data_IF_212190092017
#
_entry.id   IF_212190092017
#
_cell.length_a   1.000
_cell.length_b   1.000
_cell.length_c   1.000
_cell.angle_alpha   90.00
_cell.angle_beta   90.00
_cell.angle_gamma   90.00
#
_symmetry.space_group_name_H-M   'P 1'
#
loop_
_entity.id
_entity.type
_entity.pdbx_description
1 polymer ?
#
# COMPACT_ATOMS: atom_id res chain seq x y z
N UNK A 1 -1.59 36.12 9.87
CA UNK A 1 -1.08 34.89 8.94
C UNK A 1 -1.61 33.79 9.21
N UNK A 2 -2.72 33.01 7.77
CA UNK A 2 -3.22 31.67 8.43
C UNK A 2 -2.41 31.06 7.10
N UNK A 3 -2.03 29.91 8.05
CA UNK A 3 -1.10 28.34 7.61
C UNK A 3 -2.43 27.48 6.93
N UNK A 4 -2.80 27.25 5.78
CA UNK A 4 -3.41 25.92 5.16
C UNK A 4 -2.45 25.17 5.86
N UNK A 5 -3.19 23.62 6.23
CA UNK A 5 -2.68 22.38 6.13
C UNK A 5 -3.18 21.45 5.18
N UNK A 6 -2.34 20.16 4.57
CA UNK A 6 -2.69 19.69 4.19
C UNK A 6 -4.02 18.28 5.23
N UNK A 7 -4.13 18.97 5.72
CA UNK A 7 -4.95 17.89 7.21
C UNK A 7 -6.37 18.56 7.15
N UNK A 8 -7.67 17.73 6.61
CA UNK A 8 -9.07 17.56 7.01
C UNK A 8 -9.34 16.92 8.13
N UNK A 9 -10.42 18.05 8.75
CA UNK A 9 -10.69 17.50 9.90
C UNK A 9 -11.85 16.05 9.66
N UNK A 10 -11.99 15.41 10.43
CA UNK A 10 -12.82 13.92 10.64
C UNK A 10 -13.82 14.73 11.54
N UNK A 11 -15.27 14.27 10.31
CA UNK A 11 -16.62 15.04 11.29
C UNK A 11 -16.98 13.52 11.69
N UNK A 12 -17.11 13.44 13.41
CA UNK A 12 -17.31 12.24 14.31
C UNK A 12 -18.71 12.49 14.78
N UNK A 13 -19.85 13.94 14.51
CA UNK A 13 -20.80 13.92 15.44
C UNK A 13 -21.91 13.01 14.99
N UNK A 14 -21.98 12.31 13.69
CA UNK A 14 -22.88 11.59 13.55
C UNK A 14 -22.67 9.99 14.00
N UNK A 15 -21.37 9.53 14.17
CA UNK A 15 -20.56 7.99 14.45
C UNK A 15 -20.79 7.58 15.42
N UNK A 16 -21.50 8.34 16.67
CA UNK A 16 -20.54 8.38 18.02
C UNK A 16 -20.55 7.26 18.77
N UNK A 17 -21.57 6.07 18.09
CA UNK A 17 -21.24 4.72 18.72
C UNK A 17 -21.50 3.30 17.61
N UNK A 18 -20.69 2.56 17.32
CA UNK A 18 -20.73 1.43 16.72
C UNK A 18 -20.79 0.29 17.49
N UNK A 19 -21.38 -1.30 16.77
CA UNK A 19 -21.34 -2.27 17.53
C UNK A 19 -20.08 -2.60 16.64
N UNK A 20 -20.28 -3.64 17.64
CA UNK A 20 -18.80 -4.69 17.13
C UNK A 20 -18.85 -6.10 18.41
N UNK A 21 -18.65 -7.45 17.33
CA UNK A 21 -18.50 -8.57 17.97
C UNK A 21 -17.09 -8.58 18.56
N UNK A 22 -17.02 -9.19 20.04
CA UNK A 22 -16.04 -9.28 20.61
C UNK A 22 -15.83 -10.54 20.89
N UNK A 23 -14.81 -10.98 20.78
CA UNK A 23 -14.31 -12.25 20.71
C UNK A 23 -12.22 -12.47 21.53
N UNK A 24 -12.29 -13.06 22.12
CA UNK A 24 -11.44 -13.47 23.18
C UNK A 24 -9.91 -13.49 21.85
N UNK A 25 -8.93 -12.82 22.45
CA UNK A 25 -7.66 -12.91 21.08
C UNK A 25 -6.99 -14.19 21.09
N UNK A 26 -6.95 -14.17 20.21
CA UNK A 26 -6.34 -15.87 19.29
C UNK A 26 -5.80 -15.31 18.22
N UNK A 27 -4.45 -15.53 17.99
CA UNK A 27 -3.03 -15.21 17.01
C UNK A 27 -4.31 -15.93 15.20
N UNK A 28 -3.99 -17.24 15.25
CA UNK A 28 -4.44 -17.88 14.43
C UNK A 28 -5.75 -17.36 13.78
N UNK A 29 -6.70 -17.50 15.08
CA UNK A 29 -8.05 -16.54 14.79
C UNK A 29 -7.77 -14.93 13.86
N UNK A 30 -7.04 -14.37 14.36
CA UNK A 30 -7.03 -13.05 14.01
C UNK A 30 -6.59 -13.27 12.40
N UNK A 31 -5.56 -13.51 12.17
CA UNK A 31 -5.14 -14.08 10.70
C UNK A 31 -5.82 -15.03 9.93
N UNK A 32 -6.78 -15.94 9.98
CA UNK A 32 -8.47 -16.03 9.18
C UNK A 32 -8.75 -14.90 9.13
N UNK A 33 -8.71 -14.28 9.98
CA UNK A 33 -10.05 -12.99 10.15
C UNK A 33 -9.61 -12.41 9.00
N UNK A 34 -8.28 -12.59 9.12
CA UNK A 34 -7.85 -11.59 7.61
C UNK A 34 -7.50 -12.10 6.23
N UNK A 35 -7.36 -13.50 6.41
CA UNK A 35 -7.17 -14.03 4.98
C UNK A 35 -7.89 -14.47 3.98
N UNK A 36 -9.65 -14.38 4.47
CA UNK A 36 -10.63 -14.14 3.32
C UNK A 36 -10.65 -12.72 2.53
N UNK A 37 -10.55 -13.04 1.00
CA UNK A 37 -10.64 -12.25 -0.15
C UNK A 37 -12.10 -11.21 -0.21
N UNK A 38 -13.16 -11.32 0.63
CA UNK A 38 -14.15 -10.96 0.09
C UNK A 38 -15.48 -10.78 1.33
N UNK A 39 -14.96 -9.94 2.44
CA UNK A 39 -15.44 -9.93 3.70
C UNK A 39 -16.53 -8.74 3.77
N UNK A 40 -17.41 -8.67 4.59
CA UNK A 40 -18.02 -7.60 4.74
C UNK A 40 -17.62 -7.13 6.22
N UNK A 41 -17.05 -7.76 6.73
CA UNK A 41 -16.64 -7.44 8.06
C UNK A 41 -14.45 -6.97 8.20
N UNK A 42 -14.35 -6.41 9.29
CA UNK A 42 -12.58 -6.08 9.31
C UNK A 42 -12.46 -6.26 11.01
N UNK A 43 -11.64 -6.82 11.04
CA UNK A 43 -11.33 -7.00 11.99
C UNK A 43 -9.94 -6.84 12.85
N UNK A 44 -9.76 -6.16 13.98
CA UNK A 44 -8.77 -5.37 15.24
C UNK A 44 -8.75 -6.32 16.43
N UNK A 45 -7.04 -6.54 16.64
CA UNK A 45 -6.49 -6.78 18.11
C UNK A 45 -6.85 -5.48 18.96
N UNK A 46 -7.42 -6.00 19.98
CA UNK A 46 -7.88 -4.68 21.24
C UNK A 46 -7.40 -5.51 22.55
N UNK A 47 -6.38 -5.06 22.84
CA UNK A 47 -5.95 -5.96 24.24
C UNK A 47 -5.61 -7.66 24.07
N UNK A 48 -6.82 -7.73 24.90
CA UNK A 48 -6.84 -9.52 24.84
C UNK A 48 -8.08 -9.77 23.88
N UNK A 49 -8.67 -9.03 23.55
CA UNK A 49 -9.52 -9.43 22.59
C UNK A 49 -9.40 -9.11 21.06
N UNK A 50 -10.19 -9.33 20.25
CA UNK A 50 -10.95 -8.89 18.97
C UNK A 50 -11.91 -8.34 18.69
N UNK A 51 -11.60 -7.62 18.01
CA UNK A 51 -13.48 -6.60 17.60
C UNK A 51 -13.30 -6.35 16.19
N UNK A 52 -14.54 -7.26 16.01
CA UNK A 52 -14.97 -7.86 14.58
C UNK A 52 -16.15 -6.23 14.29
N UNK A 53 -16.01 -5.95 13.38
CA UNK A 53 -17.06 -5.03 12.63
C UNK A 53 -17.01 -5.00 11.33
N UNK A 54 -18.62 -4.97 11.20
CA UNK A 54 -19.71 -5.35 9.93
C UNK A 54 -20.59 -4.37 9.41
N UNK A 55 -20.64 -3.99 8.46
CA UNK A 55 -21.62 -3.13 7.97
C UNK A 55 -22.98 -4.11 7.92
N UNK A 56 -23.46 -5.24 7.21
CA UNK A 56 -24.52 -6.24 7.94
C UNK A 56 -24.20 -6.29 9.38
N UNK A 57 -24.00 -6.74 9.97
CA UNK A 57 -24.33 -6.85 11.50
C UNK A 57 -23.65 -8.41 11.15
N UNK A 58 -23.24 -9.40 10.25
CA UNK A 58 -23.05 -10.38 9.76
C UNK A 58 -21.78 -10.69 10.30
N UNK A 59 -21.87 -11.93 11.42
CA UNK A 59 -20.38 -12.09 12.06
C UNK A 59 -19.78 -13.29 11.56
N UNK A 60 -18.54 -13.61 11.43
CA UNK A 60 -18.25 -15.10 10.94
C UNK A 60 -17.95 -15.83 12.21
N UNK A 61 -17.92 -15.35 12.94
CA UNK A 61 -17.68 -16.01 14.19
C UNK A 61 -18.30 -15.42 15.45
N UNK A 62 -18.91 -15.91 16.79
CA UNK A 62 -19.82 -16.01 17.49
C UNK A 62 -18.98 -14.65 18.96
N UNK A 63 -19.54 -14.23 19.30
CA UNK A 63 -19.20 -13.67 20.75
C UNK A 63 -20.14 -12.46 20.91
N UNK A 64 -19.65 -11.53 22.04
CA UNK A 64 -20.18 -10.81 22.60
C UNK A 64 -20.60 -9.43 21.96
N UNK A 65 -21.83 -8.84 21.27
CA UNK A 65 -21.75 -7.65 20.92
C UNK A 65 -21.46 -6.54 21.87
N UNK A 66 -20.50 -5.77 21.00
CA UNK A 66 -20.37 -4.28 22.51
C UNK A 66 -20.14 -3.24 21.26
N UNK A 67 -20.84 -2.09 22.15
CA UNK A 67 -20.82 -0.93 21.79
C UNK A 67 -19.89 -0.21 21.94
N UNK A 68 -19.37 0.35 20.40
CA UNK A 68 -17.71 1.50 20.82
C UNK A 68 -18.06 2.57 20.49
N UNK A 69 -18.06 3.40 21.59
CA UNK A 69 -17.75 4.92 21.30
C UNK A 69 -16.62 5.30 20.89
N UNK A 70 -16.94 5.56 19.37
CA UNK A 70 -15.94 6.35 18.33
C UNK A 70 -14.88 7.74 18.73
N UNK A 71 -16.10 8.73 19.62
CA UNK A 71 -15.10 9.76 20.22
C UNK A 71 -14.46 9.60 21.21
N UNK A 72 -14.57 8.32 22.30
CA UNK A 72 -13.63 8.33 22.70
C UNK A 72 -12.57 7.27 22.83
N UNK A 73 -12.39 6.44 21.42
CA UNK A 73 -11.60 5.44 20.81
C UNK A 73 -11.25 6.02 19.51
N UNK A 74 -9.96 6.81 19.58
CA UNK A 74 -9.34 7.32 18.05
C UNK A 74 -8.28 6.15 17.39
N UNK A 75 -7.80 4.88 18.35
CA UNK A 75 -7.56 4.08 17.76
C UNK A 75 -8.47 3.01 16.75
N UNK A 76 -9.70 3.16 17.18
CA UNK A 76 -10.79 2.46 16.49
C UNK A 76 -11.50 3.10 15.41
N UNK A 77 -11.63 3.85 15.88
CA UNK A 77 -12.00 5.36 15.24
C UNK A 77 -11.09 5.14 13.64
N UNK A 78 -9.68 5.41 13.86
CA UNK A 78 -8.61 5.16 12.69
C UNK A 78 -8.45 4.04 11.78
N UNK A 79 -8.92 3.03 12.66
CA UNK A 79 -9.00 1.70 12.11
C UNK A 79 -9.95 1.82 10.89
N UNK A 80 -11.41 1.99 11.23
CA UNK A 80 -11.91 1.91 10.20
C UNK A 80 -11.98 2.73 9.93
N UNK A 81 -11.80 4.12 9.52
CA UNK A 81 -11.64 5.33 8.16
C UNK A 81 -10.39 4.50 7.52
N UNK A 82 -8.91 4.00 8.05
CA UNK A 82 -8.11 3.03 7.10
C UNK A 82 -9.05 2.13 6.42
N UNK A 83 -9.65 1.58 7.16
CA UNK A 83 -10.47 0.06 6.33
C UNK A 83 -11.26 0.73 5.13
N UNK A 84 -11.99 1.58 5.48
CA UNK A 84 -12.55 2.17 4.57
C UNK A 84 -12.33 2.98 3.02
N UNK A 85 -11.40 3.95 3.17
CA UNK A 85 -10.36 4.38 2.60
C UNK A 85 -9.93 3.17 1.49
N UNK A 86 -9.14 2.27 2.44
CA UNK A 86 -8.57 1.01 1.46
C UNK A 86 -9.72 0.49 0.36
N UNK A 87 -10.76 -0.08 0.76
CA UNK A 87 -12.24 -0.91 0.14
C UNK A 87 -12.57 0.47 -1.07
N UNK A 88 -12.53 1.87 -0.80
CA UNK A 88 -13.04 2.33 -1.98
C UNK A 88 -11.93 2.59 -2.74
N UNK A 89 -10.36 2.88 -2.15
CA UNK A 89 -9.90 3.05 -3.58
C UNK A 89 -9.38 1.65 -4.17
N UNK A 90 -9.97 0.37 -3.55
CA UNK A 90 -10.19 -1.19 -4.63
C UNK A 90 -11.29 -0.40 -5.44
N UNK A 91 -12.26 -0.04 -4.94
CA UNK A 91 -13.66 0.26 -5.39
C UNK A 91 -13.52 1.10 -6.93
N UNK A 92 -12.19 1.85 -6.79
CA UNK A 92 -11.60 2.56 -7.68
C UNK A 92 -10.61 2.12 -8.73
N UNK A 93 -10.38 1.09 -8.16
CA UNK A 93 -9.57 0.65 -9.17
C UNK A 93 -7.98 0.69 -9.04
N UNK A 94 -7.56 1.26 -7.26
CA UNK A 94 -6.15 2.13 -7.09
C UNK A 94 -5.77 0.74 -6.22
N UNK A 95 -4.39 0.51 -6.03
CA UNK A 95 -4.49 -0.46 -5.81
C UNK A 95 -2.64 0.03 -4.45
N UNK A 96 -3.62 0.14 -3.28
CA UNK A 96 -2.35 1.04 -2.36
C UNK A 96 -2.04 -0.35 -2.06
N UNK A 97 -0.28 0.14 -1.65
CA UNK A 97 0.64 -0.66 -1.35
C UNK A 97 1.24 -0.41 -0.35
N UNK A 98 1.32 0.37 0.76
CA UNK A 98 1.61 0.72 1.98
C UNK A 98 0.55 0.67 3.06
N UNK A 99 0.47 0.67 3.95
CA UNK A 99 -0.88 0.71 5.27
C UNK A 99 -1.06 1.92 5.66
N UNK A 100 0.50 1.81 6.45
CA UNK A 100 0.46 3.72 7.14
C UNK A 100 1.63 4.07 7.12
N UNK A 101 1.49 5.02 6.61
CA UNK A 101 0.39 5.43 5.92
C UNK A 101 0.14 4.82 4.61
N UNK A 102 -1.37 4.99 4.13
CA UNK A 102 -2.15 4.14 2.58
C UNK A 102 -1.02 4.94 1.84
N UNK A 103 -0.66 4.52 0.97
CA UNK A 103 -0.09 4.81 -0.07
C UNK A 103 -0.31 4.26 -1.87
N UNK A 104 -1.07 4.73 -2.43
CA UNK A 104 -0.95 4.43 -3.77
C UNK A 104 -0.34 5.70 -5.02
N UNK A 105 -0.90 5.12 -6.35
CA UNK A 105 0.23 5.38 -7.11
C UNK A 105 -1.02 5.86 -8.24
N UNK A 106 -0.89 7.41 -8.80
CA UNK A 106 -1.74 8.13 -9.98
C UNK A 106 -1.53 7.54 -11.40
N UNK A 107 -1.99 6.04 -12.04
CA UNK A 107 -2.25 6.03 -13.19
C UNK A 107 -1.79 7.03 -14.35
N UNK A 108 -2.74 8.33 -13.76
CA UNK A 108 -3.30 9.11 -15.21
C UNK A 108 -2.45 10.23 -15.03
N UNK A 109 -1.43 10.33 -13.86
CA UNK A 109 -0.41 11.45 -14.09
C UNK A 109 1.12 10.92 -14.52
N UNK A 110 1.39 10.34 -15.57
CA UNK A 110 2.70 10.45 -16.04
C UNK A 110 3.44 11.70 -16.73
N UNK A 111 4.18 12.44 -16.09
CA UNK A 111 4.68 13.40 -16.38
C UNK A 111 5.38 13.23 -17.42
N UNK A 112 6.25 12.26 -17.44
CA UNK A 112 7.25 12.42 -18.69
C UNK A 112 7.16 11.89 -19.84
N UNK A 113 5.64 11.36 -19.92
CA UNK A 113 4.40 11.13 -20.97
C UNK A 113 4.54 12.75 -21.89
N UNK A 114 4.34 13.71 -21.07
CA UNK A 114 3.83 14.94 -21.40
C UNK A 114 4.78 15.54 -21.60
N UNK A 115 5.97 15.32 -21.52
CA UNK A 115 7.31 16.04 -21.59
C UNK A 115 8.06 15.68 -22.49
N UNK A 116 8.23 14.07 -22.93
CA UNK A 116 9.51 13.12 -23.52
C UNK A 116 8.43 12.36 -24.76
N UNK A 117 7.39 12.14 -24.87
CA UNK A 117 6.78 11.39 -25.47
C UNK A 117 6.71 10.20 -24.84
N UNK A 118 5.94 8.78 -25.42
CA UNK A 118 4.99 7.82 -24.81
C UNK A 118 6.24 6.91 -25.10
N UNK A 119 7.22 7.00 -25.98
CA UNK A 119 8.28 6.07 -25.94
C UNK A 119 9.41 5.84 -24.96
N UNK A 120 9.41 7.20 -24.00
CA UNK A 120 10.41 7.47 -22.84
C UNK A 120 10.33 6.16 -22.13
N UNK A 121 11.56 5.02 -21.81
CA UNK A 121 11.55 3.94 -20.78
C UNK A 121 11.32 4.27 -19.33
N UNK A 122 11.46 5.84 -18.99
CA UNK A 122 11.12 5.74 -17.23
C UNK A 122 9.74 6.67 -17.31
N UNK A 123 9.07 6.15 -16.55
CA UNK A 123 8.03 7.22 -16.11
C UNK A 123 8.32 7.52 -14.34
N UNK A 124 7.32 9.05 -14.12
CA UNK A 124 7.33 9.28 -13.21
C UNK A 124 5.80 9.88 -12.83
N UNK A 125 5.34 9.10 -12.12
CA UNK A 125 3.81 9.12 -11.68
C UNK A 125 3.63 10.09 -10.45
N UNK A 126 3.08 10.61 -9.61
CA UNK A 126 2.19 11.54 -9.18
C UNK A 126 1.93 9.87 -7.85
N UNK A 127 2.74 9.67 -6.31
CA UNK A 127 1.88 9.19 -5.10
C UNK A 127 1.40 9.85 -4.11
N UNK A 128 0.56 9.27 -3.61
CA UNK A 128 -0.49 9.78 -2.77
C UNK A 128 -0.19 9.32 -1.34
N UNK A 129 -0.21 9.82 -0.52
CA UNK A 129 -0.33 9.21 0.70
C UNK A 129 -1.68 10.01 1.58
N UNK A 130 -2.30 8.87 2.61
CA UNK A 130 -3.46 9.43 3.30
C UNK A 130 -3.07 8.91 4.51
N UNK A 131 -2.99 9.62 5.62
CA UNK A 131 -2.37 8.95 6.75
C UNK A 131 -3.91 9.65 8.00
N UNK A 132 -4.36 9.12 8.85
CA UNK A 132 -5.08 10.00 10.02
C UNK A 132 -4.09 9.94 11.11
N UNK A 133 -4.61 11.30 11.84
CA UNK A 133 -4.00 12.03 12.99
C UNK A 133 -4.44 12.65 13.56
N UNK A 134 -4.04 13.02 15.05
CA UNK A 134 -4.69 13.77 15.70
C UNK A 134 -4.02 15.51 15.66
N UNK A 135 -4.34 16.88 15.44
CA UNK A 135 -3.59 17.69 15.43
C UNK A 135 -5.18 18.78 16.40
N UNK A 136 -3.79 18.78 17.12
CA UNK A 136 -4.92 20.01 18.46
C UNK A 136 -5.73 19.65 18.74
N UNK A 137 -5.91 17.86 18.78
CA UNK A 137 -7.26 17.44 19.89
C UNK A 137 -8.42 17.20 18.53
N UNK A 138 -8.34 17.27 17.67
CA UNK A 138 -9.02 17.11 16.64
C UNK A 138 -8.69 16.12 15.62
N UNK A 139 -9.18 15.19 15.47
CA UNK A 139 -8.87 13.71 14.52
C UNK A 139 -9.02 14.75 12.94
N UNK A 140 -8.06 14.22 11.96
CA UNK A 140 -7.32 14.51 11.11
C UNK A 140 -7.64 13.60 10.33
N UNK A 141 -7.69 13.65 8.75
CA UNK A 141 -7.15 12.74 7.50
C UNK A 141 -6.27 13.66 6.87
N UNK A 142 -5.02 13.23 7.12
CA UNK A 142 -3.27 14.03 6.14
C UNK A 142 -3.40 13.98 4.66
N UNK A 143 -3.23 14.61 4.22
CA UNK A 143 -3.24 13.63 2.31
C UNK A 143 -1.65 14.46 1.76
N UNK A 144 -0.40 13.71 1.84
CA UNK A 144 0.29 14.23 0.94
C UNK A 144 0.54 13.83 -0.46
N UNK A 145 1.27 14.73 -1.23
CA UNK A 145 1.51 14.26 -2.62
C UNK A 145 3.24 14.27 -2.61
N UNK A 146 3.64 13.40 -3.59
CA UNK A 146 4.75 13.29 -3.79
C UNK A 146 4.86 11.79 -5.37
N UNK A 147 6.45 12.12 -5.88
CA UNK A 147 6.83 11.13 -7.04
C UNK A 147 7.07 9.78 -6.39
N UNK A 148 6.74 8.67 -7.81
CA UNK A 148 7.32 7.81 -7.73
C UNK A 148 8.14 7.40 -8.85
N UNK A 149 9.25 7.09 -9.30
CA UNK A 149 9.66 6.68 -10.64
C UNK A 149 9.25 4.93 -10.94
N UNK A 150 9.15 4.77 -12.21
CA UNK A 150 9.10 3.57 -12.60
C UNK A 150 9.81 3.39 -13.72
N UNK A 151 9.84 2.39 -14.17
CA UNK A 151 11.06 1.72 -14.97
C UNK A 151 9.80 1.22 -16.40
N UNK A 152 9.24 1.25 -17.82
CA UNK A 152 8.63 0.62 -18.26
C UNK A 152 8.84 -1.26 -18.64
N UNK A 153 10.60 -0.42 -19.15
CA UNK A 153 10.91 -1.87 -19.81
C UNK A 153 11.62 -2.55 -19.27
N UNK A 154 11.92 -3.70 -19.46
CA UNK A 154 13.09 -4.69 -18.50
C UNK A 154 14.12 -4.49 -18.95
N UNK A 155 15.00 -5.15 -18.72
CA UNK A 155 16.62 -4.83 -18.83
C UNK A 155 16.95 -5.35 -20.48
N UNK A 156 16.27 -6.26 -21.18
CA UNK A 156 16.69 -6.85 -22.40
C UNK A 156 16.41 -4.83 -23.21
N UNK A 157 15.39 -4.43 -22.73
CA UNK A 157 15.58 -3.29 -23.88
C UNK A 157 16.23 -2.60 -23.62
N UNK A 158 16.92 -1.83 -22.42
CA UNK A 158 18.00 -1.53 -22.01
C UNK A 158 19.52 -1.67 -22.37
N UNK A 159 19.92 -3.18 -22.24
CA UNK A 159 21.13 -3.67 -23.17
C UNK A 159 20.59 -3.64 -24.65
N UNK A 160 19.34 -4.04 -25.24
CA UNK A 160 19.62 -3.65 -26.36
C UNK A 160 20.01 -2.15 -27.28
N UNK A 161 19.19 -1.19 -26.21
CA UNK A 161 19.64 -0.07 -26.94
C UNK A 161 21.23 0.90 -25.94
N UNK A 162 21.88 0.13 -25.95
CA UNK A 162 23.56 0.21 -25.55
C UNK A 162 23.99 0.56 -24.07
N UNK A 163 22.55 0.21 -23.07
CA UNK A 163 23.06 0.93 -22.34
C UNK A 163 23.99 0.52 -21.46
N UNK A 164 25.07 0.99 -20.90
CA UNK A 164 25.86 0.07 -19.84
C UNK A 164 25.56 -0.05 -18.38
N UNK A 165 24.65 -1.47 -18.20
CA UNK A 165 24.07 -1.65 -16.96
C UNK A 165 24.82 -2.48 -15.75
N UNK A 166 26.31 -2.41 -15.84
CA UNK A 166 26.86 -2.93 -14.97
C UNK A 166 27.15 -2.13 -13.70
N UNK A 167 26.76 -2.96 -12.56
CA UNK A 167 26.75 -2.59 -11.00
C UNK A 167 25.63 -1.68 -10.82
N UNK A 168 24.92 -1.80 -11.90
CA UNK A 168 23.18 -0.94 -11.84
C UNK A 168 22.21 -2.40 -10.59
N UNK A 169 21.59 -1.78 -9.97
CA UNK A 169 20.35 -2.78 -8.99
C UNK A 169 19.53 -3.22 -10.13
N UNK A 170 19.30 -4.46 -9.92
CA UNK A 170 18.08 -5.25 -10.78
C UNK A 170 16.66 -5.52 -9.52
N UNK A 171 15.96 -4.92 -9.94
CA UNK A 171 14.67 -5.30 -9.54
C UNK A 171 13.93 -6.58 -10.07
N UNK A 172 13.15 -7.36 -9.33
CA UNK A 172 11.85 -8.94 -9.93
C UNK A 172 10.74 -8.40 -9.56
N UNK A 173 9.92 -8.53 -11.08
CA UNK A 173 8.31 -8.21 -10.26
C UNK A 173 7.71 -9.82 -10.18
N UNK A 174 7.20 -10.35 -9.22
CA UNK A 174 6.37 -11.29 -9.02
C UNK A 174 4.93 -11.08 -8.41
N UNK A 175 4.03 -11.63 -9.21
CA UNK A 175 2.68 -11.14 -8.54
C UNK A 175 2.39 -9.95 -7.93
N UNK A 176 2.62 -9.06 -9.01
CA UNK A 176 2.76 -7.10 -8.53
C UNK A 176 3.48 -6.82 -7.89
N UNK A 177 4.70 -7.16 -6.81
CA UNK A 177 5.22 -6.99 -6.25
C UNK A 177 7.11 -6.81 -6.46
N UNK A 178 7.17 -5.70 -6.64
CA UNK A 178 8.82 -5.42 -6.68
C UNK A 178 9.59 -5.73 -5.58
N UNK A 179 10.84 -7.02 -5.89
CA UNK A 179 11.63 -6.92 -4.80
C UNK A 179 13.34 -6.67 -5.54
N UNK A 180 14.01 -6.16 -4.73
CA UNK A 180 15.53 -6.01 -5.15
C UNK A 180 16.12 -7.20 -4.91
N UNK A 181 16.87 -7.41 -6.04
CA UNK A 181 17.79 -8.80 -6.33
C UNK A 181 18.87 -9.21 -6.16
N UNK A 182 19.36 -7.97 -6.22
CA UNK A 182 20.99 -7.09 -6.31
C UNK A 182 21.31 -6.13 -7.37
N UNK A 183 23.15 -6.23 -7.58
CA UNK A 183 24.18 -5.66 -8.31
C UNK A 183 23.81 -6.62 -9.32
N UNK A 184 24.07 -5.83 -10.95
CA UNK A 184 24.73 -6.70 -12.12
C UNK A 184 25.88 -6.20 -11.90
N UNK A 185 26.39 -7.82 -12.31
CA UNK A 185 27.98 -8.06 -12.34
C UNK A 185 28.53 -7.80 -13.82
N UNK A 186 27.53 -9.15 -14.57
CA UNK A 186 27.88 -9.07 -16.25
C UNK A 186 26.32 -9.67 -16.96
N UNK A 187 26.70 -9.17 -18.33
CA UNK A 187 25.73 -9.58 -18.97
C UNK A 187 26.38 -10.43 -20.00
N UNK A 188 25.87 -11.31 -20.52
CA UNK A 188 25.87 -12.34 -21.98
C UNK A 188 25.17 -12.93 -22.26
N UNK A 189 25.05 -12.22 -23.37
CA UNK A 189 23.50 -11.99 -24.22
C UNK A 189 22.22 -11.16 -23.71
N UNK A 190 21.25 -12.33 -23.15
CA UNK A 190 20.06 -12.28 -22.75
C UNK A 190 20.42 -12.44 -20.88
N UNK A 191 21.52 -13.42 -20.73
CA UNK A 191 21.68 -14.02 -19.13
C UNK A 191 22.14 -12.45 -18.42
N UNK A 192 21.57 -12.40 -17.47
CA UNK A 192 21.92 -11.06 -16.42
C UNK A 192 22.33 -11.97 -15.18
N UNK A 193 23.81 -12.11 -14.66
CA UNK A 193 24.42 -12.61 -13.61
C UNK A 193 24.24 -11.34 -12.64
N UNK A 194 23.18 -11.57 -11.18
CA UNK A 194 23.47 -10.07 -10.32
C UNK A 194 23.75 -11.22 -9.17
N UNK A 195 24.46 -9.90 -8.58
CA UNK A 195 24.78 -10.40 -6.78
C UNK A 195 23.91 -9.84 -5.87
N UNK A 196 23.83 -10.41 -4.67
CA UNK A 196 23.09 -10.10 -3.82
C UNK A 196 24.06 -10.49 -2.80
N UNK A 197 24.30 -10.12 -1.98
CA UNK A 197 25.13 -10.28 -0.31
C UNK A 197 26.19 -11.38 -0.49
N UNK A 198 26.01 -12.78 -0.17
CA UNK A 198 27.16 -13.62 -0.94
C UNK A 198 26.69 -14.54 -1.65
N UNK A 199 25.33 -14.25 -2.46
CA UNK A 199 24.53 -15.12 -3.81
C UNK A 199 25.33 -14.59 -4.89
N UNK A 200 25.44 -15.24 -6.11
CA UNK A 200 25.27 -14.86 -7.45
C UNK A 200 24.44 -15.70 -7.63
N UNK A 201 23.31 -15.10 -8.90
CA UNK A 201 22.34 -16.19 -9.49
C UNK A 201 22.40 -15.28 -10.79
N UNK A 202 22.22 -16.39 -11.60
CA UNK A 202 21.71 -15.86 -13.32
C UNK A 202 20.28 -15.66 -13.04
N UNK A 203 19.67 -14.34 -14.19
CA UNK A 203 18.41 -14.37 -14.66
C UNK A 203 18.41 -13.67 -15.75
N UNK A 204 17.46 -14.10 -16.61
CA UNK A 204 16.76 -14.06 -18.09
C UNK A 204 16.48 -12.39 -18.05
N UNK A 205 17.58 -11.29 -18.68
CA UNK A 205 17.04 -10.06 -18.78
C UNK A 205 15.62 -9.37 -19.20
N UNK A 206 14.78 -10.21 -19.51
CA UNK A 206 13.14 -9.88 -19.73
C UNK A 206 12.14 -10.23 -18.39
N UNK A 207 13.16 -11.16 -17.57
CA UNK A 207 12.30 -11.29 -16.14
C UNK A 207 12.42 -10.45 -15.01
N UNK A 208 13.70 -9.04 -15.16
CA UNK A 208 14.32 -8.30 -14.56
C UNK A 208 14.68 -6.96 -14.98
N UNK A 209 13.79 -5.93 -14.35
CA UNK A 209 14.23 -4.32 -14.62
C UNK A 209 14.92 -3.72 -13.91
N UNK A 210 15.66 -2.44 -13.86
CA UNK A 210 16.25 -2.33 -13.21
C UNK A 210 15.60 -1.49 -12.20
N UNK A 211 15.86 -0.89 -10.80
CA UNK A 211 15.22 -0.26 -9.90
C UNK A 211 15.42 1.37 -10.24
#
# INVERSE_FOLDING_TARGET
MTIELNAFPIDISNIGVVEACEVPYDKEVLYSLHGHPQKDYHAIRNGNQILIFSESKSYPIQGNIKEINLTENYKILFFLIRESIIKTLKQIRREPFKFKPIEFISPKENITEKILGDNYPFQINAKYSIDTRIIKGVPCLTIDCSTKNYNKENLYYFINDGFNLINRHAISKKNGKYKRIGRILSIDNNIVTVQSYDKIKNYYAEEITLE
#
